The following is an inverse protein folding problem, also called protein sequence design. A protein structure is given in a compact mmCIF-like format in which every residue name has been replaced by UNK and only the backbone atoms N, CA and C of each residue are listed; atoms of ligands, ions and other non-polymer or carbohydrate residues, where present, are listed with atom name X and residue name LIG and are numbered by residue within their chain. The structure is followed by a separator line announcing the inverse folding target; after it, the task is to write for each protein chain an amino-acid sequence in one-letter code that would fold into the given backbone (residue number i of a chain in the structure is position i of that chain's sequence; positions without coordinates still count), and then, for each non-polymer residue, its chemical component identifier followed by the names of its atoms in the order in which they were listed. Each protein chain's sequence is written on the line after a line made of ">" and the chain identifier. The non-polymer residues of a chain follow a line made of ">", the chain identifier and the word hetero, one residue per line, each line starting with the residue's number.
data_IF_835376136807
#
_entry.id   IF_835376136807
#
_cell.length_a   1.000
_cell.length_b   1.000
_cell.length_c   1.000
_cell.angle_alpha   90.00
_cell.angle_beta   90.00
_cell.angle_gamma   90.00
#
_symmetry.space_group_name_H-M   'P 1'
#
loop_
_entity.id
_entity.type
_entity.pdbx_description
1 polymer ?
#
# COMPACT_ATOMS: atom_id res chain seq x y z
N UNK A 1 -27.59 -5.75 9.41
CA UNK A 1 -26.62 -6.03 9.21
C UNK A 1 -26.76 -7.70 8.78
N UNK A 2 -26.50 -8.35 8.11
CA UNK A 2 -26.68 -9.44 7.62
C UNK A 2 -25.48 -10.38 8.17
N UNK A 3 -26.07 -11.69 8.62
CA UNK A 3 -25.21 -12.71 9.73
C UNK A 3 -24.37 -12.71 8.91
N UNK A 4 -23.56 -12.63 7.59
CA UNK A 4 -22.17 -12.93 7.04
C UNK A 4 -21.34 -12.18 7.07
N UNK A 5 -21.84 -10.87 7.27
CA UNK A 5 -20.28 -9.56 7.14
C UNK A 5 -20.04 -10.11 8.50
N UNK A 6 -20.48 -9.99 9.35
CA UNK A 6 -20.14 -10.32 11.07
C UNK A 6 -19.05 -11.57 11.52
N UNK A 7 -19.39 -12.82 10.28
CA UNK A 7 -18.36 -13.85 9.86
C UNK A 7 -17.20 -14.03 9.69
N UNK A 8 -16.96 -12.94 8.35
CA UNK A 8 -16.16 -12.47 7.29
C UNK A 8 -15.35 -11.45 8.56
N UNK A 9 -15.46 -10.61 9.28
CA UNK A 9 -15.15 -9.71 10.23
C UNK A 9 -13.81 -10.77 11.14
N UNK A 10 -15.05 -11.57 12.11
CA UNK A 10 -14.18 -12.08 13.02
C UNK A 10 -13.61 -13.57 12.71
N UNK A 11 -13.21 -14.16 11.42
CA UNK A 11 -11.98 -15.13 10.73
C UNK A 11 -10.85 -13.86 10.10
N UNK A 12 -10.97 -12.81 9.83
CA UNK A 12 -10.07 -12.38 9.31
C UNK A 12 -8.69 -12.36 10.51
N UNK A 13 -7.60 -13.24 9.66
CA UNK A 13 -6.27 -13.49 10.70
C UNK A 13 -6.24 -11.59 11.39
N UNK A 14 -6.02 -11.24 12.74
CA UNK A 14 -6.10 -10.09 13.48
C UNK A 14 -5.66 -8.73 12.98
N UNK A 15 -6.34 -7.92 12.89
CA UNK A 15 -5.80 -6.45 12.81
C UNK A 15 -4.90 -5.93 12.96
N UNK A 16 -3.97 -6.71 13.05
CA UNK A 16 -2.39 -7.01 14.61
C UNK A 16 -1.39 -6.68 13.34
N UNK A 17 -1.59 -7.11 12.41
CA UNK A 17 -0.17 -6.91 11.51
C UNK A 17 -0.40 -6.58 10.05
N UNK A 18 -1.04 -5.33 9.82
CA UNK A 18 -0.78 -4.57 8.83
C UNK A 18 0.41 -4.51 8.18
N UNK A 19 0.81 -4.26 6.78
CA UNK A 19 1.34 -3.39 6.49
C UNK A 19 2.02 -2.01 6.81
N UNK A 20 2.63 -1.93 7.66
CA UNK A 20 2.55 -0.16 8.15
C UNK A 20 3.62 0.62 7.08
N UNK A 21 2.53 1.83 6.63
CA UNK A 21 3.39 2.54 5.42
C UNK A 21 4.05 3.35 6.43
N UNK A 22 5.45 3.31 6.14
CA UNK A 22 6.30 4.59 6.73
C UNK A 22 6.40 5.83 5.23
N UNK A 23 6.49 5.34 4.30
CA UNK A 23 6.77 6.38 3.32
C UNK A 23 8.54 6.29 3.32
N UNK A 24 9.19 6.24 3.88
CA UNK A 24 10.73 5.85 3.97
C UNK A 24 11.35 4.72 4.20
N UNK A 25 12.25 3.88 2.71
CA UNK A 25 12.96 2.78 3.04
C UNK A 25 12.55 1.95 1.20
N UNK A 26 12.66 0.98 1.08
CA UNK A 26 12.49 0.19 0.29
C UNK A 26 10.99 -0.34 0.40
N UNK A 27 10.22 1.08 0.32
CA UNK A 27 8.54 1.07 0.44
C UNK A 27 8.08 0.46 -1.39
N UNK A 28 6.57 0.28 -0.64
CA UNK A 28 5.96 -0.70 -2.13
C UNK A 28 4.15 0.68 -1.87
N UNK A 29 3.87 1.50 -1.95
CA UNK A 29 2.54 2.13 -1.90
C UNK A 29 2.03 1.68 -2.96
N UNK A 30 2.14 0.53 -3.73
CA UNK A 30 1.49 -0.32 -4.68
C UNK A 30 0.92 -1.52 -3.60
N UNK A 31 1.52 -2.05 -2.74
CA UNK A 31 0.77 -3.19 -1.88
C UNK A 31 -0.03 -2.63 -0.50
N UNK A 32 0.27 -1.21 -0.36
CA UNK A 32 -0.64 -0.74 0.47
C UNK A 32 -1.99 -0.41 -0.48
N UNK A 33 -2.36 0.16 -1.79
CA UNK A 33 -3.34 0.59 -3.16
C UNK A 33 -3.96 -1.16 -3.17
N UNK A 34 -3.14 -2.16 -3.37
CA UNK A 34 -3.73 -3.46 -4.02
C UNK A 34 -4.09 -4.36 -2.63
N UNK A 35 -3.94 -3.76 -1.24
CA UNK A 35 -4.57 -4.36 -0.10
C UNK A 35 -5.99 -4.04 -0.15
N UNK A 36 -5.76 -2.47 -0.05
CA UNK A 36 -7.10 -1.78 -0.03
C UNK A 36 -8.08 -2.21 -0.98
N UNK A 37 -7.58 -1.97 -2.22
CA UNK A 37 -8.55 -2.43 -3.10
C UNK A 37 -9.06 -3.94 -3.15
N UNK A 38 -8.33 -5.00 -2.91
CA UNK A 38 -8.80 -6.15 -2.64
C UNK A 38 -9.32 -6.68 -1.42
N UNK A 39 -9.02 -6.27 -0.59
CA UNK A 39 -9.11 -6.68 1.10
C UNK A 39 -11.32 -5.99 1.27
N UNK A 40 -10.99 -4.53 0.82
CA UNK A 40 -11.67 -3.50 1.72
C UNK A 40 -13.03 -3.73 0.33
N UNK A 41 -12.28 -3.50 -1.00
CA UNK A 41 -13.83 -3.23 -1.86
C UNK A 41 -14.08 -4.58 -2.42
N UNK A 42 -13.34 -5.30 -2.71
CA UNK A 42 -13.64 -6.34 -3.49
C UNK A 42 -14.08 -7.34 -2.72
N UNK A 43 -13.21 -7.93 -1.68
CA UNK A 43 -13.42 -9.26 -0.50
C UNK A 43 -14.60 -8.66 0.45
N UNK A 44 -14.78 -7.13 1.18
CA UNK A 44 -15.27 -7.12 2.21
C UNK A 44 -16.70 -6.38 1.72
N UNK A 45 -16.71 -5.80 0.19
CA UNK A 45 -17.79 -4.77 0.27
C UNK A 45 -17.83 -2.90 0.77
N UNK A 46 -16.74 -2.93 1.69
CA UNK A 46 -16.70 -2.02 2.67
C UNK A 46 -17.15 -0.45 1.92
N UNK A 47 -17.98 0.66 2.47
CA UNK A 47 -18.23 1.49 2.04
C UNK A 47 -17.06 2.52 2.06
N UNK A 48 -16.55 3.33 0.96
CA UNK A 48 -15.81 4.16 0.87
C UNK A 48 -16.03 5.26 2.40
N UNK A 49 -16.48 5.61 3.11
CA UNK A 49 -16.92 6.35 3.84
C UNK A 49 -15.72 5.62 5.04
N UNK A 50 -15.64 4.11 5.14
CA UNK A 50 -14.76 3.52 6.16
C UNK A 50 -13.45 3.25 6.03
N UNK A 51 -12.80 3.81 4.91
CA UNK A 51 -11.82 3.79 4.26
C UNK A 51 -10.63 4.44 4.80
N UNK A 52 -10.98 6.10 5.14
CA UNK A 52 -10.61 7.38 5.34
C UNK A 52 -10.35 6.94 6.82
N UNK A 53 -10.78 6.49 7.67
CA UNK A 53 -10.31 6.37 8.72
C UNK A 53 -9.37 4.93 9.17
N UNK A 54 -9.55 4.07 8.34
CA UNK A 54 -8.64 3.27 8.32
C UNK A 54 -6.83 3.60 7.91
N UNK A 55 -6.90 4.44 6.75
CA UNK A 55 -5.97 5.81 6.39
C UNK A 55 -4.90 6.03 7.52
N UNK A 56 -5.65 6.70 8.65
CA UNK A 56 -5.23 7.01 9.79
C UNK A 56 -4.41 6.28 10.68
N UNK A 57 -4.79 5.12 10.69
CA UNK A 57 -4.12 3.75 11.03
C UNK A 57 -2.62 2.75 10.54
N UNK A 58 -3.41 2.90 9.38
CA UNK A 58 -2.03 2.58 8.55
C UNK A 58 -1.04 3.38 8.20
N UNK A 59 -0.78 4.76 8.05
CA UNK A 59 0.05 5.53 7.88
C UNK A 59 0.99 5.90 9.11
N UNK A 60 2.41 5.60 9.04
CA UNK A 60 3.20 5.80 10.10
C UNK A 60 4.31 6.74 9.61
N UNK A 61 4.79 7.24 10.58
CA UNK A 61 5.80 8.56 10.74
C UNK A 61 5.61 9.41 9.73
N UNK A 62 6.47 9.59 8.75
CA UNK A 62 6.64 10.31 7.65
C UNK A 62 5.27 10.51 6.65
N UNK A 63 4.47 9.24 6.53
CA UNK A 63 3.08 9.09 5.44
C UNK A 63 2.07 9.47 6.58
N UNK A 64 2.22 9.35 7.64
CA UNK A 64 1.06 9.68 8.60
C UNK A 64 1.12 11.48 8.45
N UNK A 65 1.69 12.30 8.95
CA UNK A 65 2.37 13.77 8.69
C UNK A 65 1.74 14.14 7.51
N UNK A 66 2.46 13.68 6.45
CA UNK A 66 1.77 14.08 4.96
C UNK A 66 0.32 13.70 4.85
N UNK A 67 -0.30 12.66 5.35
CA UNK A 67 -1.75 12.22 5.09
C UNK A 67 -2.22 13.25 5.89
N UNK A 68 -2.14 13.56 7.36
CA UNK A 68 -3.25 14.54 7.91
C UNK A 68 -3.03 15.96 7.23
N UNK A 69 -1.92 16.76 6.86
CA UNK A 69 -1.51 17.78 6.15
C UNK A 69 -2.97 17.65 4.87
N UNK A 70 -2.66 16.86 3.91
CA UNK A 70 -3.47 16.34 2.93
C UNK A 70 -4.88 16.45 3.33
N UNK A 71 -5.34 15.47 4.53
CA UNK A 71 -6.77 15.61 4.99
C UNK A 71 -7.06 16.86 5.65
N UNK A 72 -6.35 17.76 6.00
CA UNK A 72 -6.90 19.25 6.41
C UNK A 72 -7.03 20.09 5.42
N UNK A 73 -6.11 20.17 4.13
CA UNK A 73 -5.96 20.86 2.38
C UNK A 73 -7.52 20.84 2.73
N UNK A 74 -7.62 19.13 1.66
CA UNK A 74 -8.77 18.64 0.83
C UNK A 74 -10.10 18.14 1.50
N UNK A 75 -10.22 17.93 2.89
CA UNK A 75 -11.19 17.65 3.08
C UNK A 75 -10.97 16.15 3.39
N UNK A 76 -12.60 15.72 3.37
CA UNK A 76 -13.09 14.45 3.21
C UNK A 76 -12.89 14.51 1.80
N UNK A 77 -12.38 12.77 1.42
CA UNK A 77 -12.39 12.16 -0.09
C UNK A 77 -12.43 11.06 -0.08
N UNK A 78 -13.13 10.63 -1.35
CA UNK A 78 -13.22 9.11 -2.09
C UNK A 78 -12.17 8.22 -2.09
N UNK A 79 -11.56 7.17 -1.75
CA UNK A 79 -10.71 6.18 -1.95
C UNK A 79 -10.29 6.27 -3.35
N UNK A 80 -10.77 6.80 -4.80
CA UNK A 80 -10.59 6.65 -5.77
C UNK A 80 -9.56 7.88 -5.97
N UNK A 81 -10.19 9.59 -4.94
CA UNK A 81 -8.68 10.40 -4.90
C UNK A 81 -7.85 10.19 -4.33
N UNK A 82 -7.82 9.12 -2.87
CA UNK A 82 -6.94 9.45 -2.12
C UNK A 82 -5.81 8.41 -2.45
N UNK A 83 -6.13 7.19 -3.58
CA UNK A 83 -5.17 6.26 -4.30
C UNK A 83 -4.40 7.02 -5.42
N UNK A 84 -4.79 7.88 -5.91
CA UNK A 84 -4.21 8.98 -6.83
C UNK A 84 -3.02 9.43 -6.44
N UNK A 85 -3.43 10.10 -5.50
CA UNK A 85 -2.38 11.13 -4.00
C UNK A 85 -1.40 10.19 -3.61
N UNK A 86 -1.64 9.47 -3.08
CA UNK A 86 -0.84 8.24 -2.53
C UNK A 86 0.21 7.70 -4.03
N UNK A 87 -0.54 7.44 -5.19
CA UNK A 87 0.12 7.33 -6.18
C UNK A 87 1.10 8.49 -7.03
N UNK A 88 0.67 9.74 -6.76
CA UNK A 88 1.41 10.82 -7.26
C UNK A 88 2.74 11.29 -6.01
N UNK A 89 1.98 10.80 -5.08
CA UNK A 89 3.37 11.70 -3.77
C UNK A 89 4.33 10.92 -3.75
N UNK A 90 4.19 8.98 -4.03
CA UNK A 90 5.08 8.07 -3.95
C UNK A 90 5.86 7.68 -4.57
N UNK A 91 4.97 7.42 -5.85
CA UNK A 91 5.65 7.34 -7.34
C UNK A 91 6.49 8.67 -7.79
N UNK A 92 7.25 9.04 -7.48
CA UNK A 92 8.08 10.57 -7.88
C UNK A 92 8.99 9.50 -8.56
N UNK A 93 8.97 10.44 -9.72
CA UNK A 93 10.70 10.33 -10.31
C UNK A 93 11.46 9.85 -9.47
N UNK A 94 12.21 10.38 -8.44
CA UNK A 94 13.63 9.68 -7.18
C UNK A 94 13.32 8.64 -6.54
N UNK A 95 11.76 8.20 -6.22
CA UNK A 95 11.55 6.70 -6.33
C UNK A 95 11.82 5.94 -7.28
N UNK A 96 11.40 5.94 -8.68
CA UNK A 96 11.35 5.32 -9.78
C UNK A 96 12.86 4.74 -9.71
N UNK A 97 13.97 6.11 -9.92
CA UNK A 97 15.14 6.04 -10.31
C UNK A 97 15.86 4.80 -9.09
N UNK A 98 15.46 5.77 -7.68
CA UNK A 98 15.63 4.39 -6.64
C UNK A 98 15.64 2.82 -7.05
N UNK A 99 14.54 2.74 -7.52
CA UNK A 99 14.25 1.38 -7.32
C UNK A 99 14.72 0.81 -8.82
N UNK A 100 14.88 1.26 -9.84
CA UNK A 100 16.06 0.92 -10.96
C UNK A 100 17.16 0.68 -10.56
N UNK A 101 17.64 1.11 -9.72
CA UNK A 101 19.00 1.67 -9.18
C UNK A 101 19.03 0.08 -8.25
N UNK A 102 18.39 -0.17 -7.42
CA UNK A 102 18.02 -1.70 -6.74
C UNK A 102 18.17 -2.71 -7.07
N UNK A 103 16.82 -2.71 -8.57
CA UNK A 103 16.76 -3.71 -9.63
C UNK A 103 17.89 -4.16 -9.82
N UNK A 104 19.23 -3.07 -10.51
CA UNK A 104 19.98 -3.23 -11.59
C UNK A 104 21.07 -3.97 -10.64
N UNK A 105 21.51 -3.44 -9.27
CA UNK A 105 22.28 -3.63 -8.27
C UNK A 105 22.32 -4.80 -7.90
N UNK A 106 21.11 -5.46 -7.73
CA UNK A 106 20.61 -6.71 -6.95
C UNK A 106 20.72 -7.71 -7.84
N UNK A 107 21.98 -8.51 -7.89
CA UNK A 107 21.95 -9.93 -8.62
C UNK A 107 21.17 -11.21 -7.87
N UNK A 108 20.91 -11.36 -8.80
CA UNK A 108 20.60 -13.33 -7.87
C UNK A 108 22.47 -13.78 -7.36
N UNK A 109 22.39 -13.96 -6.19
CA UNK A 109 23.71 -15.26 -5.90
C UNK A 109 22.57 -16.52 -5.15
N UNK A 110 24.02 -17.20 -5.55
CA UNK A 110 23.21 -18.68 -4.82
C UNK A 110 23.08 -19.00 -2.92
N UNK A 111 23.52 -18.09 -2.23
CA UNK A 111 23.02 -17.87 -1.30
C UNK A 111 22.21 -17.54 -0.46
N UNK A 112 21.03 -17.03 -1.43
CA UNK A 112 19.70 -16.34 -1.31
C UNK A 112 18.84 -17.58 -1.48
N UNK A 113 17.90 -17.46 -0.85
CA UNK A 113 16.12 -18.13 -1.66
C UNK A 113 15.73 -17.56 -2.96
N UNK A 114 16.13 -18.26 -4.05
CA UNK A 114 15.30 -17.69 -5.50
C UNK A 114 13.84 -17.58 -5.27
N UNK A 115 12.89 -18.25 -4.48
CA UNK A 115 11.36 -17.33 -4.37
C UNK A 115 11.60 -15.87 -3.64
N UNK A 116 12.19 -15.88 -2.49
CA UNK A 116 12.75 -14.83 -2.29
C UNK A 116 12.79 -13.50 -3.10
N UNK A 117 13.84 -13.88 -3.56
CA UNK A 117 14.86 -13.02 -4.34
C UNK A 117 13.78 -12.63 -5.59
N UNK A 118 13.36 -13.89 -6.24
CA UNK A 118 12.60 -13.03 -7.22
C UNK A 118 11.45 -12.23 -7.26
N UNK A 119 10.60 -12.74 -5.93
CA UNK A 119 9.78 -12.17 -4.84
C UNK A 119 9.69 -10.18 -5.30
N UNK A 120 11.08 -10.16 -4.89
CA UNK A 120 11.25 -8.79 -4.30
C UNK A 120 11.64 -8.36 -5.62
N UNK A 121 12.08 -8.61 -6.36
CA UNK A 121 12.68 -8.02 -7.87
C UNK A 121 10.90 -7.89 -8.99
N UNK A 122 10.20 -8.53 -8.99
CA UNK A 122 8.61 -9.03 -8.67
C UNK A 122 8.34 -7.38 -8.31
N UNK A 123 8.17 -7.12 -7.21
CA UNK A 123 7.71 -6.05 -6.52
C UNK A 123 8.36 -4.56 -6.93
N UNK A 124 9.88 -4.68 -7.05
CA UNK A 124 10.23 -3.65 -8.17
C UNK A 124 10.06 -3.06 -9.42
N UNK A 125 9.32 -4.08 -10.11
CA UNK A 125 9.32 -4.15 -11.68
C UNK A 125 7.81 -3.85 -11.70
N UNK A 126 6.66 -4.19 -11.36
CA UNK A 126 4.89 -4.52 -11.41
C UNK A 126 4.87 -2.76 -11.11
N UNK A 127 5.33 -1.98 -10.42
CA UNK A 127 4.70 -0.17 -10.48
C UNK A 127 5.30 0.14 -11.63
N UNK A 128 6.52 -0.14 -12.19
CA UNK A 128 7.08 0.62 -13.67
C UNK A 128 6.81 -0.05 -14.57
N UNK A 129 5.75 -0.91 -14.81
CA UNK A 129 4.82 -1.57 -16.14
C UNK A 129 3.75 -1.44 -16.49
N UNK A 130 3.27 -1.42 -15.16
CA UNK A 130 1.75 -0.78 -15.26
C UNK A 130 1.39 0.61 -14.91
N UNK A 131 1.12 1.66 -16.07
CA UNK A 131 0.51 2.52 -16.28
C UNK A 131 -1.03 3.26 -16.01
#
# INVERSE_FOLDING_TARGET
>A
MSYSKKKALKHHPEASSFPQFSGTGEYYHMELIDYIDGLFIDVLSIPDYWITPRLDTEFKGQSRICYTEMKEIYGKRNWPWWKSQIIQKYRNGTWICKNTISFESDKYSVDKDPYEWWLRQSKRLKPLIFK
#
